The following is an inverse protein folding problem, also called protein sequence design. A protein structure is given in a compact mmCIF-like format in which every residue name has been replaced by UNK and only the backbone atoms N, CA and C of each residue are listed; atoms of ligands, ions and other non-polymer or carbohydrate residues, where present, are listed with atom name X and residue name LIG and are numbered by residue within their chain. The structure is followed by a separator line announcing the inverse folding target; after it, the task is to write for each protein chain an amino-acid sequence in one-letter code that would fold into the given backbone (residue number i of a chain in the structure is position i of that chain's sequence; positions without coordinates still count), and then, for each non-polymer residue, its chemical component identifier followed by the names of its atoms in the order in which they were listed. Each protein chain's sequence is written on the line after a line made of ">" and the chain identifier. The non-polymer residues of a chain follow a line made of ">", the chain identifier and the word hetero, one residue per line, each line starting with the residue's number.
data_IF_779748578579
#
_entry.id   IF_779748578579
#
_cell.length_a   1.000
_cell.length_b   1.000
_cell.length_c   1.000
_cell.angle_alpha   90.00
_cell.angle_beta   90.00
_cell.angle_gamma   90.00
#
_symmetry.space_group_name_H-M   'P 1'
#
loop_
_entity.id
_entity.type
_entity.pdbx_description
1 polymer ?
#
# COMPACT_ATOMS: atom_id res chain seq x y z
N UNK A 1 -22.66 -7.45 6.44
CA UNK A 1 -21.14 -8.13 5.19
C UNK A 1 -20.50 -8.75 4.81
N UNK A 2 -21.41 -10.07 4.71
CA UNK A 2 -20.72 -11.41 3.85
C UNK A 2 -21.32 -11.09 2.58
N UNK A 3 -22.64 -10.36 2.32
CA UNK A 3 -22.99 -10.12 0.60
C UNK A 3 -22.37 -9.10 0.16
N UNK A 4 -21.82 -7.87 0.94
CA UNK A 4 -21.12 -7.00 0.29
C UNK A 4 -19.85 -7.48 -0.57
N UNK A 5 -19.49 -8.43 0.06
CA UNK A 5 -18.06 -8.92 -0.25
C UNK A 5 -18.25 -10.00 -1.28
N UNK A 6 -19.68 -10.72 -1.59
CA UNK A 6 -19.86 -11.47 -2.59
C UNK A 6 -19.72 -10.50 -4.10
N UNK A 7 -20.36 -9.31 -3.44
CA UNK A 7 -20.60 -8.22 -4.79
C UNK A 7 -19.55 -8.15 -5.18
N UNK A 8 -18.95 -7.60 -3.91
CA UNK A 8 -16.72 -6.79 -4.66
C UNK A 8 -16.06 -8.38 -5.70
N UNK A 9 -16.35 -9.63 -5.12
CA UNK A 9 -15.79 -10.56 -5.86
C UNK A 9 -16.07 -10.61 -7.26
N UNK A 10 -17.43 -9.99 -7.37
CA UNK A 10 -18.32 -10.72 -8.43
C UNK A 10 -17.73 -9.50 -9.38
N UNK A 11 -17.56 -8.31 -8.83
CA UNK A 11 -17.11 -7.01 -9.78
C UNK A 11 -15.96 -6.89 -10.08
N UNK A 12 -14.72 -7.69 -9.57
CA UNK A 12 -13.77 -7.39 -9.71
C UNK A 12 -13.43 -8.76 -10.68
N UNK A 13 -14.03 -9.60 -10.66
CA UNK A 13 -14.01 -11.21 -11.30
C UNK A 13 -14.74 -10.30 -13.42
N UNK A 14 -15.54 -9.75 -13.08
CA UNK A 14 -16.31 -8.71 -14.21
C UNK A 14 -15.15 -7.99 -14.75
N UNK A 15 -14.34 -6.85 -14.04
CA UNK A 15 -13.73 -5.88 -14.58
C UNK A 15 -12.33 -6.96 -15.62
N UNK A 16 -11.99 -8.13 -14.70
CA UNK A 16 -11.06 -8.60 -15.65
C UNK A 16 -11.31 -9.31 -16.60
N UNK A 17 -12.22 -9.78 -16.59
CA UNK A 17 -13.43 -10.58 -17.69
C UNK A 17 -13.58 -9.62 -18.86
N UNK A 18 -14.28 -8.97 -18.54
CA UNK A 18 -14.15 -7.47 -19.74
C UNK A 18 -13.11 -6.73 -20.08
N UNK A 19 -11.89 -7.05 -19.48
CA UNK A 19 -10.62 -6.61 -20.27
C UNK A 19 -9.60 -6.98 -19.55
N UNK A 20 -8.47 -8.56 -19.71
CA UNK A 20 -7.70 -8.67 -19.16
C UNK A 20 -6.28 -8.27 -18.81
N UNK A 21 -6.38 -6.93 -19.55
CA UNK A 21 -5.26 -5.85 -19.50
C UNK A 21 -4.96 -5.74 -18.26
N UNK A 22 -5.99 -5.41 -17.04
CA UNK A 22 -5.92 -5.67 -15.85
C UNK A 22 -4.79 -5.75 -15.29
N UNK A 23 -3.88 -7.40 -15.79
CA UNK A 23 -3.08 -7.72 -15.17
C UNK A 23 -1.63 -7.31 -16.03
N UNK A 24 -1.50 -6.85 -16.98
CA UNK A 24 -0.17 -6.14 -17.54
C UNK A 24 -0.18 -4.95 -17.97
N UNK A 25 -0.89 -4.36 -18.03
CA UNK A 25 -1.19 -2.53 -18.60
C UNK A 25 -2.22 -1.52 -16.84
N UNK A 26 -1.40 -0.71 -16.93
CA UNK A 26 -2.25 0.69 -16.17
C UNK A 26 -3.82 0.66 -16.77
N UNK A 27 -4.18 0.78 -16.72
CA UNK A 27 -5.61 0.93 -16.47
C UNK A 27 -5.84 2.87 -16.97
N UNK A 28 -5.10 3.46 -16.78
CA UNK A 28 -4.73 4.69 -17.33
C UNK A 28 -3.82 4.53 -17.88
N UNK A 29 -3.43 5.15 -19.59
CA UNK A 29 -2.70 4.94 -20.57
C UNK A 29 -1.45 6.19 -20.14
N UNK A 30 -2.01 6.90 -19.37
CA UNK A 30 -0.75 7.77 -19.60
C UNK A 30 0.15 8.03 -17.78
N UNK A 31 -0.28 6.12 -17.56
CA UNK A 31 0.39 5.85 -16.01
C UNK A 31 0.81 4.51 -16.68
N UNK A 32 1.01 4.59 -17.90
CA UNK A 32 1.43 3.44 -18.14
C UNK A 32 3.03 2.71 -17.61
N UNK A 33 4.16 3.76 -18.14
CA UNK A 33 5.37 3.80 -16.98
C UNK A 33 5.61 4.65 -15.85
N UNK A 34 4.19 4.74 -15.39
CA UNK A 34 4.65 5.34 -14.08
C UNK A 34 5.46 4.67 -12.70
N UNK A 35 6.79 5.35 -12.32
CA UNK A 35 7.72 4.58 -11.87
C UNK A 35 8.69 3.70 -12.29
N UNK A 36 8.54 3.42 -13.92
CA UNK A 36 9.83 2.98 -14.46
C UNK A 36 11.39 3.44 -14.18
N UNK A 37 11.07 4.69 -14.48
CA UNK A 37 12.24 5.95 -14.45
C UNK A 37 13.20 5.70 -12.70
N UNK A 38 11.99 5.95 -11.79
CA UNK A 38 12.89 5.55 -10.44
C UNK A 38 12.60 4.16 -9.68
N UNK A 39 12.75 3.27 -10.74
CA UNK A 39 13.04 1.71 -10.57
C UNK A 39 14.08 1.69 -9.41
N UNK A 40 14.60 0.58 -8.85
CA UNK A 40 15.52 0.41 -7.91
C UNK A 40 15.44 -1.35 -7.68
N UNK A 41 16.14 -1.84 -7.97
CA UNK A 41 16.23 -3.26 -7.16
C UNK A 41 16.61 -3.39 -5.93
N UNK A 42 17.28 -2.43 -5.21
CA UNK A 42 17.78 -2.43 -4.18
C UNK A 42 16.32 -2.09 -2.91
N UNK A 43 15.89 -1.73 -3.10
CA UNK A 43 14.63 -0.65 -2.73
C UNK A 43 13.44 -2.00 -2.77
N UNK A 44 12.93 -2.43 -3.93
CA UNK A 44 12.20 -4.13 -4.00
C UNK A 44 13.11 -5.05 -3.08
N UNK A 45 13.98 -5.33 -3.41
CA UNK A 45 13.90 -6.36 -2.84
C UNK A 45 14.20 -6.07 -1.16
N UNK A 46 14.37 -4.89 -0.17
CA UNK A 46 14.36 -4.35 1.04
C UNK A 46 12.87 -4.31 1.21
N UNK A 47 11.98 -4.12 0.38
CA UNK A 47 10.16 -4.04 0.24
C UNK A 47 10.21 -5.99 0.07
N UNK A 48 10.69 -6.87 -0.37
CA UNK A 48 10.11 -7.91 -0.50
C UNK A 48 10.49 -8.70 0.85
N UNK A 49 11.70 -8.88 1.19
CA UNK A 49 12.09 -9.18 2.27
C UNK A 49 12.31 -9.20 3.47
N UNK A 50 11.03 -7.46 3.89
CA UNK A 50 10.75 -7.03 5.59
C UNK A 50 12.68 -6.64 6.06
N UNK A 51 12.88 -5.41 5.50
CA UNK A 51 14.00 -5.37 5.67
C UNK A 51 14.19 -3.30 5.17
N UNK A 52 12.98 -2.96 5.61
CA UNK A 52 12.55 -1.51 5.05
C UNK A 52 13.05 -0.03 5.76
N UNK A 53 13.47 -1.01 7.19
CA UNK A 53 13.45 0.26 8.30
C UNK A 53 12.29 0.82 8.70
N UNK A 54 10.96 -0.13 8.25
CA UNK A 54 9.23 0.30 8.69
C UNK A 54 8.74 -0.24 9.40
N UNK A 55 8.63 -1.31 10.67
CA UNK A 55 8.87 -2.39 11.32
C UNK A 55 7.23 -2.61 10.95
N UNK A 56 6.14 -1.82 10.61
CA UNK A 56 4.51 -2.68 10.61
C UNK A 56 4.66 -3.16 8.92
N UNK A 57 5.57 -2.72 8.24
CA UNK A 57 6.08 -2.94 6.48
C UNK A 57 6.55 -4.39 6.59
N UNK A 58 7.85 -4.17 7.03
CA UNK A 58 8.58 -5.30 7.51
C UNK A 58 7.51 -6.31 8.50
N UNK A 59 7.24 -6.47 8.93
CA UNK A 59 6.17 -7.43 9.70
C UNK A 59 5.60 -8.10 8.69
N UNK A 60 4.60 -7.20 8.27
CA UNK A 60 3.66 -7.61 6.92
C UNK A 60 4.50 -8.36 5.60
N UNK A 61 5.34 -7.69 5.38
CA UNK A 61 5.81 -8.90 4.49
C UNK A 61 6.49 -10.06 4.51
N UNK A 62 7.14 -10.20 5.98
CA UNK A 62 7.81 -11.46 6.70
C UNK A 62 6.44 -12.56 6.61
N UNK A 63 5.45 -11.93 7.57
CA UNK A 63 4.11 -12.39 7.44
C UNK A 63 3.73 -13.36 6.43
N UNK A 64 3.40 -12.43 5.36
CA UNK A 64 3.51 -12.80 3.74
C UNK A 64 4.19 -13.69 3.25
N UNK A 65 5.20 -13.72 3.60
CA UNK A 65 6.54 -15.06 3.27
C UNK A 65 6.20 -16.00 3.73
N UNK A 66 6.01 -15.90 4.97
CA UNK A 66 6.23 -17.68 5.30
C UNK A 66 4.81 -17.87 5.96
N UNK A 67 3.73 -17.62 5.70
CA UNK A 67 2.22 -17.92 5.81
C UNK A 67 1.45 -18.17 4.93
N UNK A 68 1.70 -16.84 3.74
CA UNK A 68 0.93 -16.72 2.39
C UNK A 68 -0.24 -16.11 3.06
N UNK A 69 -0.21 -15.53 3.69
CA UNK A 69 -1.69 -14.90 4.00
C UNK A 69 -1.55 -13.37 5.01
N UNK A 70 -2.25 -12.40 4.69
CA UNK A 70 -2.14 -10.91 5.12
C UNK A 70 -3.67 -10.51 5.13
N UNK A 71 -4.11 -9.52 6.12
CA UNK A 71 -5.55 -9.11 5.96
C UNK A 71 -4.95 -7.68 5.15
N UNK A 72 -6.59 -7.58 4.35
CA UNK A 72 -6.73 -6.27 3.63
C UNK A 72 -5.97 -5.35 3.88
N UNK A 73 -5.93 -4.65 4.87
CA UNK A 73 -5.24 -3.48 5.75
C UNK A 73 -3.71 -3.44 5.08
N UNK A 74 -2.76 -4.40 5.81
CA UNK A 74 -1.62 -4.58 5.67
C UNK A 74 -1.54 -5.01 4.10
N UNK A 75 -2.05 -5.53 3.12
CA UNK A 75 -2.40 -5.90 1.74
C UNK A 75 -2.08 -4.34 1.09
N UNK A 76 -3.15 -3.50 1.47
CA UNK A 76 -3.35 -2.07 1.13
C UNK A 76 -1.80 -0.97 0.88
N UNK A 77 -1.34 -1.41 2.77
CA UNK A 77 -0.46 -0.46 3.42
C UNK A 77 0.82 -1.13 2.31
N UNK A 78 1.35 -2.38 2.68
CA UNK A 78 2.53 -2.68 1.36
C UNK A 78 2.69 -2.06 0.57
N UNK A 79 1.59 -2.39 -0.26
CA UNK A 79 1.37 -1.85 -1.88
C UNK A 79 1.84 -0.52 -1.91
N UNK A 80 0.76 0.62 -1.03
CA UNK A 80 0.56 1.89 -0.96
C UNK A 80 2.49 2.06 -0.86
N UNK A 81 3.11 1.44 0.11
CA UNK A 81 3.99 1.55 0.51
C UNK A 81 5.32 1.61 -0.46
N UNK A 82 5.00 0.78 -1.29
CA UNK A 82 5.96 0.20 -2.61
C UNK A 82 5.89 0.99 -3.77
N UNK A 83 5.04 1.44 -4.01
CA UNK A 83 4.61 2.15 -5.29
C UNK A 83 4.25 3.71 -4.88
N UNK A 84 3.82 4.14 -4.03
CA UNK A 84 4.16 5.78 -3.33
C UNK A 84 5.29 6.31 -2.64
N UNK A 85 5.87 5.37 -1.38
CA UNK A 85 6.94 5.24 -0.70
C UNK A 85 8.07 5.25 -1.45
N UNK A 86 8.65 3.94 -1.60
CA UNK A 86 9.62 3.64 -2.70
C UNK A 86 9.33 4.32 -4.34
N UNK A 87 8.29 4.33 -4.88
CA UNK A 87 8.28 4.96 -6.43
C UNK A 87 8.67 3.92 -7.37
N UNK A 88 8.05 2.03 -6.92
CA UNK A 88 8.12 1.21 -7.71
C UNK A 88 7.15 1.13 -8.45
N UNK A 89 7.35 0.11 -9.50
CA UNK A 89 6.70 0.01 -10.64
C UNK A 89 5.71 -1.16 -9.77
N UNK A 90 4.06 -0.46 -9.90
CA UNK A 90 3.01 -1.73 -9.30
C UNK A 90 3.03 -3.04 -9.57
N UNK A 91 3.42 -3.62 -10.66
CA UNK A 91 3.70 -5.03 -11.20
C UNK A 91 4.15 -5.79 -10.50
N UNK A 92 5.47 -4.90 -10.12
CA UNK A 92 6.57 -5.90 -9.23
C UNK A 92 5.69 -6.51 -7.79
N UNK A 93 4.97 -5.84 -7.55
CA UNK A 93 4.27 -5.93 -6.56
C UNK A 93 3.31 -7.09 -6.45
N UNK A 94 2.52 -6.54 -7.29
CA UNK A 94 1.57 -7.22 -7.67
C UNK A 94 1.75 -8.77 -7.91
N UNK A 95 2.84 -8.96 -8.79
CA UNK A 95 3.15 -10.59 -9.07
C UNK A 95 3.97 -10.76 -7.70
N UNK A 96 4.36 -10.63 -7.25
CA UNK A 96 5.00 -10.80 -5.84
C UNK A 96 3.68 -11.26 -4.97
N UNK A 97 2.97 -10.34 -4.46
CA UNK A 97 1.95 -10.66 -3.69
C UNK A 97 0.97 -12.24 -4.08
N UNK A 98 0.74 -11.93 -5.32
CA UNK A 98 0.28 -12.96 -6.17
C UNK A 98 1.00 -14.59 -6.24
N UNK A 99 1.90 -14.41 -6.42
CA UNK A 99 3.42 -16.03 -6.12
C UNK A 99 3.12 -16.17 -4.63
N UNK A 100 2.75 -15.49 -3.44
CA UNK A 100 3.00 -15.82 -2.01
C UNK A 100 1.63 -15.60 -1.64
N UNK A 101 0.25 -15.41 -1.58
CA UNK A 101 -0.96 -15.19 -1.35
C UNK A 101 -1.64 -17.13 -1.77
N UNK A 102 -1.99 -17.55 -0.42
CA UNK A 102 -2.78 -18.72 -0.70
C UNK A 102 -3.87 -18.44 -1.33
N UNK A 103 -4.61 -17.45 -0.89
CA UNK A 103 -5.72 -16.81 -1.84
C UNK A 103 -5.86 -15.75 -2.68
N UNK A 104 -5.00 -16.27 -2.89
CA UNK A 104 -4.44 -15.60 -4.70
C UNK A 104 -5.73 -14.98 -5.47
N UNK A 105 -6.06 -14.35 -5.76
CA UNK A 105 -7.46 -13.96 -6.96
C UNK A 105 -6.63 -13.08 -7.95
N UNK A 106 -6.78 -13.78 -9.10
CA UNK A 106 -6.04 -12.26 -10.13
C UNK A 106 -7.23 -11.12 -10.42
N UNK A 107 -8.21 -11.82 -10.17
CA UNK A 107 -9.17 -10.58 -10.64
C UNK A 107 -9.29 -9.20 -9.31
N UNK A 108 -8.79 -9.88 -8.10
CA UNK A 108 -8.62 -8.82 -6.64
C UNK A 108 -7.15 -8.56 -6.91
N UNK A 109 -6.45 -9.23 -6.86
CA UNK A 109 -4.61 -8.78 -6.59
C UNK A 109 -4.34 -7.83 -7.76
N UNK A 110 -4.26 -7.89 -8.53
CA UNK A 110 -4.18 -7.01 -10.01
C UNK A 110 -4.73 -5.84 -9.91
N UNK A 111 -6.12 -5.63 -9.60
CA UNK A 111 -7.27 -4.66 -9.40
C UNK A 111 -6.64 -3.83 -8.47
N UNK A 112 -6.78 -4.30 -7.01
CA UNK A 112 -6.26 -3.96 -6.06
C UNK A 112 -4.69 -3.19 -5.88
N UNK A 113 -3.99 -4.05 -6.97
CA UNK A 113 -2.45 -3.26 -6.59
C UNK A 113 -2.71 -1.90 -7.34
N UNK A 114 -3.39 -1.44 -8.80
CA UNK A 114 -3.73 -0.59 -9.27
C UNK A 114 -3.88 0.46 -8.96
N UNK A 115 -5.48 -0.17 -8.26
CA UNK A 115 -6.09 1.28 -7.13
C UNK A 115 -5.33 1.72 -6.05
N UNK A 116 -4.52 0.73 -5.60
CA UNK A 116 -3.22 1.22 -4.49
C UNK A 116 -2.49 1.87 -4.86
N UNK A 117 -1.82 2.05 -6.32
CA UNK A 117 -0.82 2.76 -7.02
C UNK A 117 -1.26 4.13 -7.69
N UNK A 118 -3.01 4.17 -7.86
CA UNK A 118 -3.04 4.84 -8.68
C UNK A 118 -3.21 5.11 -9.37
N UNK A 119 -2.71 3.97 -10.05
CA UNK A 119 -2.40 3.91 -11.70
C UNK A 119 -3.77 3.85 -12.97
N UNK A 120 -5.11 3.72 -12.20
CA UNK A 120 -6.37 3.57 -12.58
C UNK A 120 -6.48 5.16 -13.20
N UNK A 121 -6.03 6.14 -12.22
CA UNK A 121 -5.91 7.55 -12.13
C UNK A 121 -7.79 8.04 -11.82
N UNK A 122 -8.28 7.00 -10.66
CA UNK A 122 -9.64 7.76 -10.26
C UNK A 122 -9.20 8.88 -9.28
N UNK A 123 -8.03 7.40 -8.27
CA UNK A 123 -8.01 8.18 -6.94
C UNK A 123 -6.24 7.92 -6.51
N UNK A 124 -5.28 8.98 -7.16
CA UNK A 124 -4.27 8.75 -7.25
C UNK A 124 -3.51 9.23 -5.56
N UNK A 125 -4.37 9.64 -5.06
CA UNK A 125 -3.26 10.06 -4.02
C UNK A 125 -3.76 9.19 -2.67
N UNK A 126 -3.95 8.24 -2.30
CA UNK A 126 -3.95 7.16 -0.76
C UNK A 126 -2.51 6.35 -0.74
N UNK A 127 -1.94 7.68 0.15
CA UNK A 127 -0.76 7.61 0.62
C UNK A 127 -0.74 6.86 2.30
N UNK A 128 -0.70 5.60 2.42
CA UNK A 128 -0.61 5.11 3.30
C UNK A 128 0.61 5.58 4.61
N UNK A 129 0.54 6.11 5.94
CA UNK A 129 1.39 6.35 6.53
C UNK A 129 1.53 5.09 7.82
N UNK A 130 2.82 4.33 7.47
CA UNK A 130 3.05 2.98 8.27
C UNK A 130 3.46 3.14 9.26
N UNK A 131 3.93 4.27 9.70
CA UNK A 131 4.33 4.71 11.72
C UNK A 131 2.41 5.03 11.81
N UNK A 132 1.50 5.49 11.17
CA UNK A 132 0.29 5.81 11.69
C UNK A 132 -0.62 3.98 11.78
N UNK A 133 -0.22 3.62 11.37
CA UNK A 133 -0.49 1.98 10.92
C UNK A 133 -0.13 1.04 12.55
N UNK A 134 1.11 1.36 12.56
CA UNK A 134 1.65 0.82 14.42
C UNK A 134 0.83 1.36 15.45
N UNK A 135 0.87 2.74 15.46
CA UNK A 135 0.12 3.01 16.67
C UNK A 135 -1.67 2.85 16.43
N UNK A 136 -2.13 2.56 16.00
CA UNK A 136 -3.44 2.25 15.42
C UNK A 136 -3.73 0.48 15.27
N UNK A 137 -3.04 0.20 14.67
CA UNK A 137 -3.27 -1.39 14.27
C UNK A 137 -2.57 -2.31 15.29
N UNK A 138 -1.43 -1.85 16.07
CA UNK A 138 -0.52 -2.67 16.72
C UNK A 138 0.10 -2.25 17.71
N UNK A 139 -0.98 -1.65 19.00
CA UNK A 139 -0.22 -0.49 19.78
C UNK A 139 0.25 -1.46 21.36
N UNK A 140 0.57 -2.49 20.92
CA UNK A 140 0.79 -3.25 21.98
C UNK A 140 2.32 -3.92 21.26
N UNK A 141 2.52 -4.08 20.38
CA UNK A 141 3.77 -4.54 19.46
C UNK A 141 3.77 -5.84 19.12
N UNK A 142 2.47 -6.50 19.02
CA UNK A 142 2.41 -8.12 19.10
C UNK A 142 2.75 -8.66 17.93
N UNK A 143 2.18 -8.04 17.46
CA UNK A 143 2.48 -8.86 15.62
C UNK A 143 3.53 -8.19 15.23
N UNK A 144 4.10 -6.97 15.31
CA UNK A 144 6.14 -6.33 15.08
C UNK A 144 6.69 -7.36 15.88
N UNK A 145 6.65 -7.52 16.80
CA UNK A 145 7.63 -7.82 17.60
C UNK A 145 7.55 -9.63 17.48
N UNK A 146 6.67 -10.05 16.84
CA UNK A 146 6.48 -11.72 16.46
C UNK A 146 6.91 -11.58 15.16
N UNK A 147 7.17 -10.78 14.28
CA UNK A 147 7.19 -11.04 13.11
C UNK A 147 8.68 -10.22 12.95
N UNK A 148 9.20 -9.30 13.52
CA UNK A 148 10.66 -8.54 13.54
C UNK A 148 10.94 -8.94 14.99
N UNK A 149 11.51 -10.00 15.48
CA UNK A 149 12.28 -10.59 16.16
C UNK A 149 13.73 -9.48 17.13
N UNK A 150 13.88 -8.80 15.89
CA UNK A 150 15.32 -7.89 16.39
C UNK A 150 14.67 -7.02 17.09
N UNK A 151 12.92 -6.63 17.37
CA UNK A 151 12.36 -5.37 17.89
C UNK A 151 11.90 -6.12 19.13
N UNK A 152 12.17 -7.22 19.25
CA UNK A 152 10.74 -7.81 20.26
C UNK A 152 11.75 -6.76 21.82
N UNK A 153 13.00 -7.23 22.07
CA UNK A 153 12.87 -6.11 23.25
C UNK A 153 13.11 -4.46 23.65
N UNK A 154 12.74 -4.13 22.09
CA UNK A 154 12.36 -2.59 22.39
C UNK A 154 10.94 -2.33 22.80
N UNK A 155 11.22 -1.23 23.73
CA UNK A 155 9.67 -0.81 24.07
C UNK A 155 8.64 -0.14 23.10
N UNK A 156 7.69 -0.65 23.50
CA UNK A 156 6.39 -0.12 22.55
C UNK A 156 6.54 0.87 21.70
N UNK A 157 6.65 2.18 22.35
CA UNK A 157 6.61 3.63 22.29
C UNK A 157 7.70 3.73 21.04
N UNK A 158 8.66 2.76 20.44
CA UNK A 158 9.65 3.11 19.98
C UNK A 158 9.30 2.35 18.63
N UNK A 159 8.43 1.64 18.56
CA UNK A 159 8.22 0.56 17.56
C UNK A 159 7.39 1.22 16.37
N UNK A 160 7.22 2.56 16.29
CA UNK A 160 6.55 3.23 15.42
C UNK A 160 7.68 3.79 14.03
N UNK A 161 8.97 4.15 15.57
CA UNK A 161 10.06 5.29 15.28
C UNK A 161 11.01 4.61 15.44
N UNK A 162 11.72 3.44 15.38
CA UNK A 162 12.92 2.46 15.53
C UNK A 162 14.05 3.80 15.49
N UNK A 163 14.56 4.00 14.94
CA UNK A 163 15.13 5.68 14.34
C UNK A 163 15.40 6.64 15.37
N UNK A 164 14.39 6.61 16.17
CA UNK A 164 14.37 7.84 16.94
C UNK A 164 14.87 7.17 18.55
N UNK A 165 14.69 5.57 18.60
CA UNK A 165 15.38 5.45 20.40
C UNK A 165 16.61 5.79 20.63
N UNK A 166 16.56 6.90 21.62
CA UNK A 166 18.21 6.82 22.37
C UNK A 166 18.63 5.84 22.79
N UNK A 167 19.84 6.22 22.02
CA UNK A 167 21.25 5.58 22.67
C UNK A 167 21.30 4.58 23.82
N UNK A 168 21.25 5.03 24.54
CA UNK A 168 20.72 4.46 26.01
C UNK A 168 20.11 3.38 26.28
N UNK A 169 18.78 3.98 25.60
CA UNK A 169 17.46 2.85 25.64
C UNK A 169 17.95 1.84 24.84
N UNK A 170 18.89 1.90 23.68
CA UNK A 170 19.60 1.17 22.63
C UNK A 170 20.59 -0.17 23.17
N UNK A 171 21.32 0.65 24.17
CA UNK A 171 22.15 0.18 24.90
C UNK A 171 21.18 -1.16 25.84
N UNK A 172 20.33 -0.41 26.84
CA UNK A 172 19.75 -1.22 27.71
C UNK A 172 18.99 -3.04 27.73
N UNK A 173 18.94 -2.56 26.19
CA UNK A 173 17.67 -3.66 25.45
C UNK A 173 18.35 -4.53 24.28
N UNK A 174 19.69 -4.15 24.50
CA UNK A 174 20.66 -4.83 22.93
C UNK A 174 20.16 -4.65 22.01
N UNK A 175 19.43 -3.67 21.63
CA UNK A 175 18.93 -3.39 19.95
C UNK A 175 19.38 -2.13 19.25
N UNK A 176 20.18 -2.37 18.12
CA UNK A 176 21.26 -1.22 17.76
C UNK A 176 20.45 -0.77 16.07
N UNK A 177 19.84 0.31 15.82
CA UNK A 177 19.10 0.55 14.61
C UNK A 177 20.29 0.66 13.75
N UNK A 178 20.70 0.21 12.61
CA UNK A 178 21.54 0.20 11.77
C UNK A 178 22.56 -0.76 11.53
N UNK A 179 22.89 -1.51 12.76
CA UNK A 179 23.08 -3.20 12.98
C UNK A 179 22.00 -4.34 13.02
N UNK A 180 21.60 -4.32 13.72
CA UNK A 180 20.25 -4.91 14.28
C UNK A 180 19.13 -5.31 13.05
N UNK A 181 19.03 -3.82 13.16
CA UNK A 181 17.57 -3.62 12.65
C UNK A 181 18.04 -2.51 11.44
N UNK A 182 17.48 -2.40 10.35
CA UNK A 182 18.15 -1.35 9.45
C UNK A 182 16.78 0.03 9.94
N UNK A 183 17.69 1.43 9.69
CA UNK A 183 17.37 2.09 9.09
C UNK A 183 16.67 2.49 8.25
N UNK A 184 14.93 3.62 8.21
CA UNK A 184 14.47 3.50 7.65
C UNK A 184 15.04 3.83 5.93
N UNK A 185 14.60 2.83 5.06
CA UNK A 185 15.17 2.88 3.68
C UNK A 185 15.22 4.20 2.70
N UNK A 186 13.70 4.91 2.91
CA UNK A 186 13.40 6.69 2.88
C UNK A 186 12.73 7.03 4.12
N UNK A 187 12.93 8.77 3.71
CA UNK A 187 12.64 9.33 4.97
C UNK A 187 11.05 9.72 4.66
N UNK A 188 9.93 9.29 5.22
CA UNK A 188 8.34 9.63 5.62
C UNK A 188 8.04 11.18 4.43
N UNK A 189 8.38 12.09 4.77
CA UNK A 189 7.56 13.05 4.92
C UNK A 189 8.47 13.66 3.07
N UNK A 190 9.76 13.60 3.30
CA UNK A 190 10.48 13.74 1.53
C UNK A 190 9.90 12.76 0.56
N UNK A 191 9.81 11.54 1.08
CA UNK A 191 9.22 10.90 -0.24
C UNK A 191 7.86 11.09 -0.28
N UNK A 192 6.73 11.40 0.55
CA UNK A 192 5.58 11.72 0.48
C UNK A 192 5.83 13.28 -0.13
N UNK A 193 6.10 14.01 -0.27
CA UNK A 193 6.23 15.66 -0.82
C UNK A 193 6.86 14.64 -2.35
N UNK A 194 7.83 14.16 -2.59
CA UNK A 194 8.17 13.62 -4.02
C UNK A 194 7.13 13.00 -4.63
N UNK A 195 6.25 12.27 -3.84
CA UNK A 195 4.84 11.26 -4.90
C UNK A 195 3.93 12.17 -5.07
N UNK A 196 3.60 13.32 -3.86
CA UNK A 196 2.67 14.22 -4.20
C UNK A 196 3.15 15.05 -5.13
N UNK A 197 4.39 15.30 -5.63
CA UNK A 197 4.75 16.09 -6.82
C UNK A 197 4.86 15.70 -8.39
N UNK A 198 5.22 14.67 -7.99
CA UNK A 198 4.90 13.72 -9.12
C UNK A 198 3.71 13.25 -9.80
N UNK A 199 2.44 12.98 -8.88
CA UNK A 199 1.34 12.79 -9.24
C UNK A 199 0.50 13.86 -9.71
N UNK A 200 1.07 14.97 -9.46
CA UNK A 200 0.17 16.78 -9.45
C UNK A 200 1.29 16.84 -10.77
N UNK A 201 2.31 16.57 -11.18
CA UNK A 201 2.28 16.75 -12.85
C UNK A 201 1.96 16.05 -14.01
N UNK A 202 1.22 14.98 -13.70
CA UNK A 202 0.76 13.87 -14.43
C UNK A 202 -0.85 14.13 -14.02
N UNK A 203 -1.27 14.36 -13.44
CA UNK A 203 -3.17 14.77 -12.67
C UNK A 203 -3.67 15.25 -13.84
N UNK A 204 -3.60 16.29 -14.77
CA UNK A 204 -4.39 16.87 -15.54
C UNK A 204 -4.45 15.57 -16.66
N UNK A 205 -3.15 15.29 -16.92
CA UNK A 205 -3.37 14.42 -18.05
C UNK A 205 -3.94 13.03 -18.05
N UNK A 206 -4.35 12.40 -16.92
CA UNK A 206 -4.43 11.17 -16.40
C UNK A 206 -5.97 11.33 -16.42
N UNK A 207 -6.78 12.76 -16.08
CA UNK A 207 -8.11 12.92 -15.63
C UNK A 207 -8.43 13.08 -17.16
N UNK A 208 -7.76 13.88 -18.29
CA UNK A 208 -8.13 13.35 -19.16
C UNK A 208 -8.22 12.64 -20.00
N UNK A 209 -7.60 11.26 -19.56
CA UNK A 209 -7.55 10.25 -19.90
C UNK A 209 -8.47 9.24 -19.87
N UNK A 210 -9.02 9.99 -18.44
CA UNK A 210 -10.63 9.29 -17.82
C UNK A 210 -11.69 9.62 -18.81
N UNK A 211 -11.17 10.72 -19.97
CA UNK A 211 -12.73 11.56 -20.28
C UNK A 211 -13.43 10.15 -21.10
N UNK A 212 -11.92 9.54 -21.96
CA UNK A 212 -11.95 9.03 -22.97
C UNK A 212 -12.97 7.38 -22.46
N UNK A 213 -14.34 7.32 -23.48
CA UNK A 213 -15.29 6.52 -22.52
C UNK A 213 -14.88 5.14 -22.44
N UNK A 214 -13.81 4.78 -23.30
CA UNK A 214 -12.95 3.61 -23.14
C UNK A 214 -12.47 3.34 -22.01
N UNK A 215 -11.53 4.06 -21.41
CA UNK A 215 -10.96 4.12 -19.84
C UNK A 215 -11.50 4.41 -18.99
N UNK A 216 -12.58 5.24 -19.09
CA UNK A 216 -13.41 5.61 -18.19
C UNK A 216 -14.36 4.10 -17.61
N UNK A 217 -14.81 2.94 -18.49
CA UNK A 217 -15.74 1.78 -18.30
C UNK A 217 -14.48 1.03 -17.54
N UNK A 218 -13.36 1.13 -17.77
CA UNK A 218 -12.43 0.24 -17.34
C UNK A 218 -11.81 0.55 -16.27
N UNK A 219 -11.68 2.20 -15.34
CA UNK A 219 -11.18 2.23 -14.61
C UNK A 219 -12.74 2.97 -13.43
N UNK A 220 -14.13 2.67 -13.99
CA UNK A 220 -15.05 2.90 -13.28
C UNK A 220 -15.41 1.14 -12.30
N UNK A 221 -15.52 1.69 -10.62
CA UNK A 221 -15.83 1.33 -9.87
C UNK A 221 -17.44 1.35 -9.96
N UNK A 222 -18.36 1.77 -11.03
CA UNK A 222 -19.60 1.71 -10.40
C UNK A 222 -20.75 1.02 -11.99
N UNK A 223 -21.25 0.18 -11.84
CA UNK A 223 -22.14 -0.57 -12.64
C UNK A 223 -23.02 0.78 -13.49
N UNK A 224 -23.08 1.84 -12.63
CA UNK A 224 -24.62 2.40 -12.34
C UNK A 224 -23.42 3.68 -13.48
N UNK A 225 -24.31 3.83 -15.04
CA UNK A 225 -23.17 4.37 -16.26
C UNK A 225 -23.42 5.96 -15.99
N UNK A 226 -23.19 6.27 -14.69
CA UNK A 226 -22.62 7.88 -14.52
C UNK A 226 -21.26 7.97 -14.86
N UNK A 227 -20.55 9.12 -15.82
CA UNK A 227 -19.49 9.16 -15.59
C UNK A 227 -18.77 9.66 -14.59
N UNK A 228 -17.52 8.44 -13.61
CA UNK A 228 -16.65 9.10 -12.87
C UNK A 228 -16.12 10.22 -12.90
N UNK A 229 -16.89 11.09 -12.53
CA UNK A 229 -16.29 11.91 -11.86
C UNK A 229 -15.11 12.21 -11.41
N UNK A 230 -13.58 12.56 -11.61
CA UNK A 230 -12.71 12.56 -11.06
C UNK A 230 -12.72 13.56 -9.83
N UNK A 231 -12.56 12.81 -8.57
CA UNK A 231 -13.02 13.69 -6.84
C UNK A 231 -11.41 14.85 -7.83
N UNK A 232 -11.86 15.48 -8.02
CA UNK A 232 -10.95 16.69 -8.07
C UNK A 232 -10.78 17.97 -7.16
N UNK A 233 -11.60 17.85 -6.64
CA UNK A 233 -11.32 18.72 -5.34
C UNK A 233 -11.21 17.66 -3.99
N UNK A 234 -10.13 16.76 -3.65
CA UNK A 234 -9.67 16.51 -2.10
C UNK A 234 -8.60 17.34 -2.27
N UNK A 235 -8.63 18.42 -1.46
CA UNK A 235 -7.46 19.52 -1.05
C UNK A 235 -6.78 18.30 -0.33
N UNK A 236 -5.35 18.85 -0.33
CA UNK A 236 -4.10 18.03 0.27
C UNK A 236 -4.41 18.03 1.64
N UNK A 237 -5.41 18.62 2.31
CA UNK A 237 -5.36 19.08 3.61
C UNK A 237 -6.30 17.81 4.04
N UNK A 238 -7.37 17.38 3.04
CA UNK A 238 -8.39 16.80 3.30
C UNK A 238 -8.05 15.09 3.62
N UNK A 239 -7.28 14.95 2.75
CA UNK A 239 -6.22 13.38 3.18
C UNK A 239 -5.72 13.04 4.11
N UNK A 240 -5.16 13.76 5.18
CA UNK A 240 -4.74 13.47 6.88
C UNK A 240 -5.72 13.26 7.46
N UNK A 241 -7.00 14.16 7.25
CA UNK A 241 -8.66 13.69 7.97
C UNK A 241 -9.26 12.69 7.66
N UNK A 242 -9.41 12.41 6.71
CA UNK A 242 -10.63 11.28 6.37
C UNK A 242 -10.56 10.07 6.51
N UNK A 243 -9.19 10.01 6.77
CA UNK A 243 -9.05 8.07 7.00
C UNK A 243 -10.53 7.85 8.43
N UNK A 244 -10.61 8.86 8.89
CA UNK A 244 -11.20 8.39 10.23
C UNK A 244 -13.01 8.16 9.58
N UNK A 245 -13.26 8.40 8.91
CA UNK A 245 -14.93 8.60 8.65
C UNK A 245 -15.40 7.23 7.50
N UNK A 246 -14.47 6.69 7.08
CA UNK A 246 -14.78 5.74 5.60
C UNK A 246 -14.12 4.45 6.35
N UNK A 247 -13.20 4.83 7.72
CA UNK A 247 -13.19 3.14 8.31
C UNK A 247 -14.01 2.52 9.35
N UNK A 248 -14.98 3.00 9.59
CA UNK A 248 -15.83 2.55 10.25
C UNK A 248 -15.73 0.84 10.41
N UNK A 249 -15.50 0.43 11.45
CA UNK A 249 -15.54 -1.21 11.29
C UNK A 249 -14.80 -2.02 10.63
N UNK A 250 -13.51 -2.93 11.25
CA UNK A 250 -13.08 -3.82 11.63
C UNK A 250 -12.28 -4.10 12.47
N UNK A 251 -12.33 -4.01 13.60
CA UNK A 251 -10.71 -4.47 14.43
C UNK A 251 -10.52 -5.86 14.21
N UNK A 252 -9.47 -6.32 14.56
CA UNK A 252 -8.41 -7.64 14.76
C UNK A 252 -9.30 -8.98 15.16
N UNK A 253 -10.22 -8.31 15.94
CA UNK A 253 -11.36 -9.72 16.74
C UNK A 253 -11.88 -10.18 15.98
N UNK A 254 -12.04 -9.60 14.60
CA UNK A 254 -13.91 -10.45 13.59
C UNK A 254 -13.41 -11.45 13.30
N UNK A 255 -11.29 -12.13 13.34
CA UNK A 255 -11.26 -13.12 12.37
C UNK A 255 -10.58 -13.97 13.46
N UNK A 256 -11.16 -14.56 14.66
CA UNK A 256 -10.28 -15.12 15.75
C UNK A 256 -11.66 -16.88 14.99
#
# INVERSE_FOLDING_TARGET
>A
MFTSRLYWNRHYNQKLADWAGWMEQAVNPVLEDFHQETHDPDRVDAWKTGTTGYPMVDAAMRCLRQTGWLNFRMRAMCASFLCDLLQQPWKIGADFFYYHLLDADPAINYTQFQLQAGVDGTNMLRIYNPRKQVRDNDPDGEFIKKWVPELDALPVEYLDQPEKTPLHVQDEVGVRIGETYPYPIVEYEAAREAIIEKIEAVRAAATKALQHPEVNRRASLSQRGGATQPTADVAIEAVTDTEEEQNGQSSLDDFT
#
